data_IF_838312615014
#
_entry.id   IF_838312615014
#
_cell.length_a   1.000
_cell.length_b   1.000
_cell.length_c   1.000
_cell.angle_alpha   90.00
_cell.angle_beta   90.00
_cell.angle_gamma   90.00
#
_symmetry.space_group_name_H-M   'P 1'
#
loop_
_entity.id
_entity.type
_entity.pdbx_description
1 polymer ?
#
# COMPACT_ATOMS: atom_id res chain seq x y z
N UNK A 1 -14.98 -11.32 -21.39
CA UNK A 1 -13.76 -11.98 -21.18
C UNK A 1 -13.67 -12.72 -20.05
N UNK A 2 -13.30 -13.94 -19.54
CA UNK A 2 -13.95 -14.30 -18.19
C UNK A 2 -12.19 -14.32 -17.39
N UNK A 3 -12.45 -13.58 -16.33
CA UNK A 3 -10.84 -13.79 -15.55
C UNK A 3 -11.30 -15.57 -14.98
N UNK A 4 -10.42 -16.12 -15.39
CA UNK A 4 -9.49 -17.30 -14.82
C UNK A 4 -8.92 -17.15 -13.63
N UNK A 5 -9.92 -16.68 -12.43
CA UNK A 5 -8.63 -16.33 -11.30
C UNK A 5 -7.89 -17.95 -10.60
N UNK A 6 -7.21 -18.56 -11.37
CA UNK A 6 -6.65 -19.19 -11.10
C UNK A 6 -5.24 -18.99 -10.14
N UNK A 7 -5.59 -18.72 -8.74
CA UNK A 7 -4.76 -18.69 -7.87
C UNK A 7 -3.35 -19.86 -8.35
N UNK A 8 -2.49 -18.88 -8.46
CA UNK A 8 -1.00 -19.46 -8.66
C UNK A 8 -1.07 -20.50 -6.99
N UNK A 9 -0.96 -21.93 -7.61
CA UNK A 9 -0.70 -23.26 -6.74
C UNK A 9 1.22 -22.88 -6.36
N UNK A 10 1.58 -22.68 -6.88
CA UNK A 10 3.01 -22.63 -6.83
C UNK A 10 3.27 -21.32 -5.73
N UNK A 11 2.67 -20.68 -5.24
CA UNK A 11 2.99 -19.81 -4.13
C UNK A 11 2.73 -20.49 -2.78
N UNK A 12 3.48 -20.23 -1.80
CA UNK A 12 3.67 -21.05 -0.26
C UNK A 12 1.99 -20.40 0.64
N UNK A 13 1.46 -21.37 1.15
CA UNK A 13 0.41 -20.78 1.73
C UNK A 13 0.97 -20.40 3.43
N UNK A 14 0.81 -19.24 3.66
CA UNK A 14 1.07 -18.09 4.82
C UNK A 14 -0.33 -18.39 5.94
N UNK A 15 -0.89 -19.11 5.45
CA UNK A 15 -2.30 -18.67 6.56
C UNK A 15 -1.94 -19.20 7.84
N UNK A 16 -0.91 -20.01 8.51
CA UNK A 16 -1.01 -19.88 9.65
C UNK A 16 -0.03 -18.77 10.74
N UNK A 17 0.37 -17.91 9.24
CA UNK A 17 1.28 -16.85 9.79
C UNK A 17 0.14 -15.60 9.99
N UNK A 18 -0.77 -15.66 8.89
CA UNK A 18 -1.61 -14.83 9.06
C UNK A 18 -2.49 -15.00 10.07
N UNK A 19 -2.86 -15.93 10.67
CA UNK A 19 -3.47 -16.95 11.83
C UNK A 19 -3.08 -16.18 13.20
N UNK A 20 -1.39 -16.07 13.52
CA UNK A 20 -0.34 -15.74 14.55
C UNK A 20 -0.74 -14.03 14.62
N UNK A 21 -0.65 -13.51 13.24
CA UNK A 21 -0.88 -11.90 13.24
C UNK A 21 -2.34 -11.52 13.99
N UNK A 22 -3.39 -12.11 13.66
CA UNK A 22 -4.48 -12.07 13.81
C UNK A 22 -4.64 -11.88 15.85
N UNK A 23 -3.63 -13.53 16.05
CA UNK A 23 -4.00 -13.82 17.21
C UNK A 23 -3.58 -12.66 18.43
N UNK A 24 -2.13 -12.74 18.02
CA UNK A 24 -0.91 -11.57 18.91
C UNK A 24 -0.86 -10.38 18.60
N UNK A 25 -1.71 -9.52 17.35
CA UNK A 25 -1.33 -8.62 17.02
C UNK A 25 -2.83 -7.77 17.43
N UNK A 26 -4.23 -8.62 17.38
CA UNK A 26 -5.24 -8.31 17.54
C UNK A 26 -5.40 -7.39 15.75
N UNK A 27 -4.95 -7.87 15.05
CA UNK A 27 -5.45 -7.18 13.77
C UNK A 27 -6.69 -7.30 13.26
N UNK A 28 -7.30 -6.43 13.89
CA UNK A 28 -8.77 -6.60 13.50
C UNK A 28 -9.75 -5.74 12.68
N UNK A 29 -10.24 -6.38 11.64
CA UNK A 29 -11.05 -8.02 12.38
C UNK A 29 -10.39 -9.40 11.57
N UNK A 30 -9.63 -8.69 10.42
CA UNK A 30 -8.71 -10.03 9.61
C UNK A 30 -6.94 -9.35 9.17
N UNK A 31 -5.91 -10.31 9.19
CA UNK A 31 -5.10 -9.87 8.34
C UNK A 31 -4.64 -11.14 7.43
N UNK A 32 -4.11 -10.19 6.39
CA UNK A 32 -3.40 -10.86 5.20
C UNK A 32 -2.23 -10.08 5.17
N UNK A 33 -1.24 -11.66 4.88
CA UNK A 33 0.47 -11.97 5.01
C UNK A 33 0.56 -12.11 3.56
N UNK A 34 1.18 -11.65 2.64
CA UNK A 34 2.74 -11.72 1.99
C UNK A 34 3.49 -11.49 1.87
N UNK A 35 4.12 -12.43 1.69
CA UNK A 35 5.75 -12.53 1.90
C UNK A 35 6.36 -13.16 0.56
N UNK A 36 7.79 -12.74 0.36
CA UNK A 36 8.89 -13.37 -0.27
C UNK A 36 10.01 -14.19 0.51
N UNK A 37 10.52 -15.28 0.25
CA UNK A 37 11.70 -15.73 0.50
C UNK A 37 12.56 -16.05 -0.52
N UNK A 38 13.94 -15.53 -0.75
CA UNK A 38 14.95 -15.86 -1.09
C UNK A 38 15.38 -17.28 -0.96
N UNK A 39 15.42 -18.27 -1.94
CA UNK A 39 16.29 -19.48 -1.62
C UNK A 39 17.82 -19.42 -1.79
N UNK A 40 18.09 -19.45 -0.22
CA UNK A 40 19.67 -19.31 -0.75
C UNK A 40 19.94 -21.14 -1.27
N UNK A 41 21.02 -20.35 -2.56
CA UNK A 41 21.80 -21.58 -3.40
C UNK A 41 22.99 -22.30 -1.83
N UNK A 42 22.76 -23.12 -1.61
CA UNK A 42 23.80 -24.33 -1.32
C UNK A 42 22.86 -25.70 -0.98
N UNK A 43 22.66 -26.32 -1.87
CA UNK A 43 22.58 -27.82 -1.89
C UNK A 43 20.80 -28.65 -2.33
N UNK A 44 20.33 -27.61 -2.77
CA UNK A 44 18.79 -27.87 -3.19
C UNK A 44 18.55 -28.14 -4.83
N UNK A 45 18.13 -29.25 -5.46
CA UNK A 45 18.03 -28.95 -6.74
C UNK A 45 16.68 -28.32 -7.40
N UNK A 46 17.12 -27.13 -8.25
CA UNK A 46 16.21 -26.24 -9.40
C UNK A 46 15.12 -27.13 -9.88
N UNK A 47 14.16 -27.14 -9.25
CA UNK A 47 12.82 -27.68 -9.78
C UNK A 47 12.80 -26.38 -11.05
N UNK A 48 12.72 -27.66 -12.32
CA UNK A 48 12.73 -26.18 -13.53
C UNK A 48 10.99 -25.99 -13.85
N UNK A 49 10.61 -24.53 -13.39
CA UNK A 49 9.25 -24.22 -13.47
C UNK A 49 9.34 -22.79 -12.80
N UNK A 50 9.38 -21.35 -13.67
CA UNK A 50 9.89 -20.30 -13.79
C UNK A 50 9.92 -19.61 -12.62
N UNK A 51 10.53 -19.27 -11.96
CA UNK A 51 10.86 -18.10 -10.53
C UNK A 51 12.26 -17.18 -10.95
N UNK A 52 12.05 -16.24 -11.48
CA UNK A 52 13.46 -15.75 -12.33
C UNK A 52 13.74 -15.07 -10.59
N UNK A 53 15.54 -15.32 -10.39
CA UNK A 53 15.90 -14.89 -8.77
C UNK A 53 15.51 -15.76 -7.70
N UNK A 54 15.45 -17.14 -7.87
CA UNK A 54 15.33 -18.18 -6.96
C UNK A 54 14.36 -17.14 -5.30
N UNK A 55 13.56 -16.58 -5.84
CA UNK A 55 12.72 -15.69 -4.82
C UNK A 55 11.42 -16.55 -4.96
N UNK A 56 10.95 -17.11 -3.90
CA UNK A 56 9.79 -18.27 -3.78
C UNK A 56 8.26 -16.94 -3.02
N UNK A 57 7.50 -16.78 -3.26
CA UNK A 57 6.94 -15.95 -3.09
C UNK A 57 5.40 -16.80 -2.22
N UNK A 58 4.99 -16.44 -1.53
CA UNK A 58 3.64 -16.90 -0.60
C UNK A 58 2.67 -15.74 0.02
N UNK A 59 1.30 -16.11 0.65
CA UNK A 59 0.41 -15.33 1.09
C UNK A 59 -0.87 -16.29 1.90
N UNK A 60 -1.39 -15.59 2.58
CA UNK A 60 -2.24 -16.45 3.74
C UNK A 60 -3.59 -14.68 3.87
N UNK A 61 -4.74 -15.77 4.15
CA UNK A 61 -5.40 -14.64 4.87
C UNK A 61 -6.09 -15.39 5.97
N UNK A 62 -6.39 -14.46 7.11
CA UNK A 62 -7.18 -15.36 8.36
C UNK A 62 -7.77 -14.25 9.12
N UNK A 63 -8.83 -14.81 9.68
CA UNK A 63 -9.81 -13.69 10.48
C UNK A 63 -11.22 -13.66 10.14
N UNK A 64 -12.29 -12.33 10.20
CA UNK A 64 -13.23 -12.05 9.75
C UNK A 64 -13.81 -11.10 9.30
N UNK A 65 -14.40 -10.48 8.53
CA UNK A 65 -14.84 -9.24 7.69
C UNK A 65 -15.06 -8.17 8.39
N UNK A 66 -15.75 -8.08 8.95
CA UNK A 66 -16.13 -7.24 10.45
C UNK A 66 -16.06 -7.82 11.71
N UNK A 67 -15.54 -6.80 12.68
CA UNK A 67 -15.75 -6.66 13.92
C UNK A 67 -17.24 -5.64 14.53
N UNK A 68 -18.25 -6.10 14.24
CA UNK A 68 -19.68 -5.66 14.39
C UNK A 68 -19.83 -6.12 16.24
N UNK A 69 -19.73 -5.39 16.75
CA UNK A 69 -20.98 -5.89 18.32
C UNK A 69 -21.94 -7.00 17.92
N UNK A 70 -22.12 -7.96 18.60
CA UNK A 70 -23.05 -9.18 18.47
C UNK A 70 -24.44 -8.45 18.48
N UNK A 71 -24.74 -7.47 19.12
CA UNK A 71 -25.69 -6.64 19.17
C UNK A 71 -26.76 -6.42 18.09
N UNK A 72 -25.40 -6.21 17.16
CA UNK A 72 -25.87 -5.06 16.19
C UNK A 72 -25.86 -6.31 14.87
N UNK A 73 -25.64 -7.64 14.29
CA UNK A 73 -25.33 -8.52 13.70
C UNK A 73 -26.34 -9.25 13.59
N UNK A 74 -27.44 -9.51 12.61
CA UNK A 74 -28.18 -10.58 12.33
C UNK A 74 -27.56 -12.22 11.92
N UNK A 75 -26.71 -12.27 11.67
CA UNK A 75 -25.68 -13.24 11.02
C UNK A 75 -24.07 -13.51 11.76
N UNK A 76 -23.71 -14.59 11.41
CA UNK A 76 -22.03 -14.43 11.81
C UNK A 76 -21.10 -13.55 10.95
N UNK A 77 -19.93 -13.16 11.14
CA UNK A 77 -19.30 -12.37 9.89
C UNK A 77 -18.28 -13.31 9.23
N UNK A 78 -18.29 -13.10 8.01
CA UNK A 78 -17.72 -14.26 7.19
C UNK A 78 -16.17 -14.06 7.62
N UNK A 79 -15.71 -15.08 7.08
CA UNK A 79 -14.44 -15.77 7.10
C UNK A 79 -13.39 -15.11 6.17
N UNK A 80 -12.63 -14.43 6.44
CA UNK A 80 -11.79 -14.29 5.34
C UNK A 80 -11.21 -14.89 4.74
N UNK A 81 -11.14 -14.60 3.18
CA UNK A 81 -10.20 -15.51 2.39
C UNK A 81 -8.79 -14.80 1.36
N UNK A 82 -7.86 -15.31 0.72
CA UNK A 82 -7.59 -14.61 -0.31
C UNK A 82 -8.50 -13.84 -1.65
N UNK A 83 -9.09 -14.19 -1.70
CA UNK A 83 -10.06 -13.57 -2.43
C UNK A 83 -10.85 -12.42 -2.16
N UNK A 84 -11.10 -11.79 -1.13
CA UNK A 84 -11.80 -10.78 -0.62
C UNK A 84 -10.60 -9.53 -0.66
N UNK A 85 -11.23 -8.78 -1.35
CA UNK A 85 -10.33 -7.16 -1.35
C UNK A 85 -10.67 -6.34 -0.45
N UNK A 86 -9.23 -5.92 0.35
CA UNK A 86 -9.41 -4.94 1.27
C UNK A 86 -8.73 -3.71 0.86
N UNK A 87 -9.16 -2.69 1.96
CA UNK A 87 -8.16 -1.20 1.68
C UNK A 87 -6.55 -1.50 1.81
N UNK A 88 -5.76 -0.90 0.88
CA UNK A 88 -4.56 -1.36 1.26
C UNK A 88 -4.23 -0.06 2.17
N UNK A 89 -5.21 0.81 2.67
CA UNK A 89 -4.41 2.20 3.16
C UNK A 89 -3.00 2.39 2.89
N UNK A 90 -1.91 2.49 4.00
CA UNK A 90 -0.53 3.10 3.53
C UNK A 90 -0.46 2.08 3.12
N UNK A 91 -0.17 1.28 2.76
CA UNK A 91 0.35 0.11 1.81
C UNK A 91 0.05 0.27 -0.02
N UNK A 92 -0.34 1.25 -0.23
CA UNK A 92 -0.09 2.01 -1.63
C UNK A 92 0.43 3.07 -1.52
N UNK A 93 1.45 3.21 -0.50
CA UNK A 93 2.57 4.45 -0.73
C UNK A 93 3.71 3.65 -1.43
N UNK A 94 3.89 2.45 -1.79
CA UNK A 94 5.16 1.71 -2.21
C UNK A 94 5.06 1.57 -3.76
N UNK A 95 3.32 1.57 -3.61
CA UNK A 95 2.80 1.54 -5.57
C UNK A 95 2.90 3.15 -6.07
N UNK A 96 3.27 4.36 -5.32
CA UNK A 96 3.04 5.09 -5.81
C UNK A 96 5.08 5.51 -5.95
N UNK A 97 5.71 4.93 -5.16
CA UNK A 97 7.04 5.26 -5.01
C UNK A 97 7.50 4.26 -6.25
N UNK A 98 7.03 2.74 -6.40
CA UNK A 98 7.17 2.50 -7.80
C UNK A 98 6.47 3.07 -8.78
N UNK A 99 5.85 3.68 -9.07
CA UNK A 99 5.32 5.12 -10.39
C UNK A 99 6.12 6.23 -10.76
N UNK A 100 6.75 6.59 -9.39
CA UNK A 100 7.75 7.59 -9.79
C UNK A 100 8.85 6.93 -10.34
N UNK A 101 9.55 5.91 -9.58
CA UNK A 101 10.95 5.17 -10.57
C UNK A 101 10.69 4.53 -11.79
N UNK A 102 9.20 4.33 -12.16
CA UNK A 102 9.34 3.89 -13.49
C UNK A 102 8.84 5.22 -14.83
N UNK A 103 8.23 6.15 -14.19
CA UNK A 103 8.22 7.95 -14.62
C UNK A 103 9.58 8.00 -14.95
N UNK A 104 10.28 8.68 -14.02
CA UNK A 104 11.76 8.65 -14.28
C UNK A 104 12.79 7.90 -14.75
N UNK A 105 12.54 6.44 -14.62
CA UNK A 105 13.34 5.79 -16.15
C UNK A 105 12.59 5.90 -17.35
N UNK A 106 11.26 5.95 -17.49
CA UNK A 106 11.00 6.94 -19.25
C UNK A 106 11.29 8.15 -19.07
N UNK A 107 12.17 9.00 -17.92
CA UNK A 107 12.52 10.30 -19.09
C UNK A 107 10.83 11.23 -18.60
N UNK A 108 9.91 10.70 -17.99
CA UNK A 108 8.96 11.32 -17.78
C UNK A 108 9.24 12.57 -16.70
N UNK A 109 9.60 12.53 -15.70
CA UNK A 109 9.72 13.31 -14.81
C UNK A 109 11.38 13.61 -14.04
N UNK A 110 12.01 14.50 -13.37
CA UNK A 110 12.82 14.17 -12.98
C UNK A 110 12.87 14.38 -11.63
N UNK A 111 13.09 13.17 -10.02
CA UNK A 111 12.54 13.48 -9.04
C UNK A 111 13.27 14.71 -8.33
N UNK A 112 14.41 14.98 -8.61
CA UNK A 112 15.26 15.92 -8.09
C UNK A 112 14.49 17.24 -8.51
N UNK A 113 14.08 17.33 -9.21
CA UNK A 113 13.28 19.08 -9.58
C UNK A 113 12.16 19.37 -8.73
N UNK A 114 12.30 20.43 -8.65
CA UNK A 114 11.21 21.15 -7.29
C UNK A 114 9.78 21.18 -7.46
N UNK A 115 8.87 20.81 -6.79
CA UNK A 115 7.68 20.31 -6.66
C UNK A 115 7.09 21.39 -7.77
N UNK A 116 7.52 23.04 -7.50
CA UNK A 116 6.71 24.03 -8.64
C UNK A 116 6.97 23.69 -10.08
N UNK A 117 8.07 22.46 -10.35
CA UNK A 117 7.93 22.07 -11.58
C UNK A 117 6.69 21.40 -12.18
N UNK A 118 6.38 20.76 -11.60
CA UNK A 118 5.30 20.03 -11.55
C UNK A 118 3.79 20.37 -10.99
N UNK A 119 3.52 21.19 -10.05
CA UNK A 119 2.45 21.87 -9.82
C UNK A 119 2.62 23.28 -9.23
N UNK A 120 2.63 24.27 -11.01
CA UNK A 120 2.99 25.50 -10.92
C UNK A 120 2.32 26.52 -9.89
N UNK A 121 1.16 26.42 -9.24
CA UNK A 121 0.89 26.79 -8.21
C UNK A 121 1.10 26.81 -7.09
N UNK A 122 2.45 25.81 -6.85
CA UNK A 122 3.30 26.47 -5.89
C UNK A 122 4.71 26.75 -5.86
N UNK A 123 5.01 27.51 -6.75
CA UNK A 123 6.20 28.65 -6.97
C UNK A 123 6.37 29.38 -5.91
N UNK A 124 5.37 29.99 -5.37
CA UNK A 124 5.66 31.20 -4.15
C UNK A 124 5.30 30.76 -2.96
N UNK A 125 5.34 29.26 -2.85
CA UNK A 125 5.27 28.91 -2.12
C UNK A 125 6.25 28.18 -0.80
N UNK A 126 6.80 27.83 0.40
CA UNK A 126 7.76 27.06 0.63
C UNK A 126 8.37 25.75 0.54
N UNK A 127 6.89 24.97 0.44
CA UNK A 127 6.97 23.81 -0.33
C UNK A 127 7.57 23.75 -2.05
N UNK A 128 7.09 24.84 -2.64
CA UNK A 128 7.39 24.82 -4.12
C UNK A 128 8.78 24.56 -4.20
N UNK A 129 9.93 24.96 -3.62
CA UNK A 129 11.61 24.70 -3.96
C UNK A 129 12.05 23.42 -3.32
N UNK A 130 10.79 22.38 -2.43
CA UNK A 130 11.38 21.46 -1.91
C UNK A 130 11.00 20.13 -3.62
N UNK A 131 12.04 19.49 -3.43
CA UNK A 131 12.22 17.98 -4.23
C UNK A 131 11.31 17.03 -4.42
N UNK A 132 10.47 16.30 -5.49
CA UNK A 132 9.91 15.23 -5.07
C UNK A 132 9.99 14.13 -4.68
N UNK A 133 11.74 14.10 -4.12
CA UNK A 133 12.01 12.61 -3.48
C UNK A 133 12.41 13.16 -2.33
N UNK A 134 12.43 14.48 -1.69
CA UNK A 134 12.12 14.74 -0.17
C UNK A 134 10.56 14.70 -0.09
N UNK A 135 9.87 14.86 -0.98
CA UNK A 135 8.49 14.72 -0.62
C UNK A 135 7.79 13.23 -0.35
N UNK A 136 8.37 12.21 -1.27
CA UNK A 136 8.40 10.57 -0.80
C UNK A 136 8.90 9.97 0.18
N UNK A 137 10.00 10.78 0.35
CA UNK A 137 10.84 10.44 1.51
C UNK A 137 10.27 11.00 2.50
N UNK A 138 9.21 11.56 2.98
CA UNK A 138 8.92 12.23 4.05
C UNK A 138 9.72 13.30 4.66
N UNK A 139 10.73 14.07 3.88
CA UNK A 139 11.39 14.95 4.43
C UNK A 139 11.38 16.20 3.67
N UNK A 140 9.63 16.31 3.31
CA UNK A 140 9.54 18.01 2.92
C UNK A 140 9.22 18.68 3.81
N UNK A 141 9.04 18.14 5.41
CA UNK A 141 8.87 19.70 6.22
C UNK A 141 7.12 19.46 6.49
N UNK A 142 6.33 18.67 5.72
CA UNK A 142 5.16 19.12 5.44
C UNK A 142 4.18 18.21 6.58
N UNK A 143 3.01 18.89 7.55
CA UNK A 143 2.52 17.83 8.54
C UNK A 143 2.33 16.83 8.31
N UNK A 144 2.18 16.07 9.29
CA UNK A 144 1.66 14.39 8.56
C UNK A 144 0.58 14.06 8.50
N UNK A 145 -0.43 15.04 9.10
CA UNK A 145 -1.94 14.39 8.61
C UNK A 145 -2.64 16.24 9.16
N UNK A 146 -3.90 16.36 8.01
CA UNK A 146 -4.64 17.19 8.59
C UNK A 146 -6.28 16.72 8.07
N UNK A 147 -7.07 16.92 9.18
CA UNK A 147 -7.96 16.59 8.82
C UNK A 147 -9.26 17.08 8.01
N UNK A 148 -9.01 17.08 7.05
CA UNK A 148 -9.65 17.50 5.79
C UNK A 148 -11.27 16.97 5.62
N UNK A 149 -11.16 15.45 6.06
CA UNK A 149 -12.57 14.96 6.04
C UNK A 149 -13.46 15.47 7.28
N UNK A 150 -13.14 16.93 7.92
CA UNK A 150 -14.12 17.03 9.20
C UNK A 150 -14.35 18.22 7.67
N UNK A 151 -15.63 18.50 7.54
CA UNK A 151 -15.95 19.35 6.73
C UNK A 151 -16.90 20.45 7.72
N UNK A 152 -16.00 21.69 8.08
CA UNK A 152 -16.61 22.94 8.89
C UNK A 152 -17.57 22.91 7.68
N UNK A 153 -18.76 23.58 8.33
CA UNK A 153 -20.33 23.65 7.71
C UNK A 153 -19.69 25.14 6.76
N UNK A 154 -19.81 24.71 5.59
CA UNK A 154 -19.46 25.82 4.29
C UNK A 154 -17.83 25.65 3.89
N UNK A 155 -17.21 24.77 3.94
CA UNK A 155 -15.86 24.55 3.40
C UNK A 155 -15.80 23.93 2.13
N UNK A 156 -15.18 24.59 1.02
CA UNK A 156 -15.19 24.41 -0.45
C UNK A 156 -13.90 23.02 -0.19
N UNK A 157 -13.76 21.84 -0.89
CA UNK A 157 -12.86 21.01 -0.61
C UNK A 157 -11.73 21.68 -1.03
N UNK A 158 -10.41 21.46 -0.09
CA UNK A 158 -9.48 22.53 -0.50
C UNK A 158 -8.79 22.13 -1.83
N UNK A 159 -8.05 23.14 -2.74
CA UNK A 159 -7.00 22.85 -3.59
C UNK A 159 -5.68 22.32 -2.55
N UNK A 160 -5.55 21.05 -3.76
CA UNK A 160 -4.26 20.49 -3.03
C UNK A 160 -2.96 21.08 -3.41
N UNK A 161 -3.22 22.28 -4.52
CA UNK A 161 -1.96 23.49 -4.03
C UNK A 161 -1.91 24.24 -2.97
N UNK A 162 -3.18 24.29 -2.38
CA UNK A 162 -3.27 24.99 -0.87
C UNK A 162 -2.85 24.40 0.10
N UNK A 163 -3.35 23.02 0.48
CA UNK A 163 -2.46 21.87 1.50
C UNK A 163 -1.01 22.25 1.18
N UNK A 164 -0.49 22.15 -0.01
CA UNK A 164 1.34 22.09 -0.43
C UNK A 164 1.97 23.57 0.15
N UNK A 165 0.77 24.32 -0.08
CA UNK A 165 1.67 25.92 -0.17
C UNK A 165 2.05 26.11 1.79
N UNK A 166 1.08 25.66 2.63
CA UNK A 166 1.87 26.20 3.48
C UNK A 166 2.52 26.07 4.36
N UNK A 167 3.48 25.33 3.89
CA UNK A 167 4.95 24.60 4.57
C UNK A 167 5.87 25.12 4.03
#
# INVERSE_FOLDING_TARGET
MRHDSTIDTTAANLRSVAELVVADHAAAPCAVVGGAVRGSREGLPVSTTSEADGWRFGWGAAGVLWTRPPALLRTEPPSASTHHIFDLASLTKPIVALTLARLQQAGTLDRREPLAAFLPKLADTPSGSVSLDLLSAHRAGLEAHRPFFVAEAGATQPDAARVLAEA
#
